data_IF_674093123519
#
_entry.id   IF_674093123519
#
_cell.length_a   1.000
_cell.length_b   1.000
_cell.length_c   1.000
_cell.angle_alpha   90.00
_cell.angle_beta   90.00
_cell.angle_gamma   90.00
#
_symmetry.space_group_name_H-M   'P 1'
#
loop_
_entity.id
_entity.type
_entity.pdbx_description
1 polymer ?
#
# COMPACT_ATOMS: atom_id res chain seq x y z
N UNK A 1 -12.15 -2.26 -3.07
CA UNK A 1 -11.11 -2.17 -4.02
C UNK A 1 -11.00 -2.94 -5.00
N UNK A 2 -10.48 -2.14 -5.89
CA UNK A 2 -10.89 -3.25 -7.72
C UNK A 2 -9.41 -2.84 -8.04
N UNK A 3 -9.04 -3.99 -8.54
CA UNK A 3 -7.62 -4.03 -9.25
C UNK A 3 -7.94 -4.77 -11.12
N UNK A 4 -6.79 -4.02 -11.48
CA UNK A 4 -6.52 -4.53 -12.93
C UNK A 4 -7.98 -3.86 -13.71
N UNK A 5 -7.97 -2.86 -14.09
CA UNK A 5 -9.44 -2.47 -15.00
C UNK A 5 -9.00 -2.22 -16.62
N UNK A 6 -9.84 -1.97 -17.21
CA UNK A 6 -9.60 -1.68 -18.53
C UNK A 6 -9.04 -0.28 -18.51
N UNK A 7 -8.01 0.43 -19.41
CA UNK A 7 -7.63 1.44 -19.07
C UNK A 7 -8.25 2.70 -20.01
N UNK A 8 -9.05 2.49 -21.48
CA UNK A 8 -9.75 3.29 -21.91
C UNK A 8 -11.04 3.00 -21.35
N UNK A 9 -11.40 2.30 -20.17
CA UNK A 9 -12.92 2.34 -19.32
C UNK A 9 -12.38 3.45 -18.15
N UNK A 10 -11.14 3.51 -17.89
CA UNK A 10 -11.13 4.46 -16.68
C UNK A 10 -11.07 5.74 -17.51
N UNK A 11 -9.94 6.17 -18.82
CA UNK A 11 -10.22 7.13 -19.06
C UNK A 11 -11.67 7.60 -19.50
N UNK A 12 -12.15 7.36 -20.32
CA UNK A 12 -13.85 7.43 -20.53
C UNK A 12 -14.77 7.71 -19.16
N UNK A 13 -14.49 7.61 -17.81
CA UNK A 13 -14.95 7.77 -16.83
C UNK A 13 -14.05 8.81 -16.05
N UNK A 14 -13.22 9.09 -16.39
CA UNK A 14 -12.69 10.61 -16.24
C UNK A 14 -13.07 11.38 -16.89
N UNK A 15 -13.38 11.49 -18.07
CA UNK A 15 -13.72 12.63 -19.55
C UNK A 15 -14.96 12.97 -18.97
N UNK A 16 -15.56 11.99 -18.71
CA UNK A 16 -16.95 12.03 -18.08
C UNK A 16 -17.41 12.61 -16.33
N UNK A 17 -16.13 13.04 -15.91
CA UNK A 17 -16.13 13.45 -14.87
C UNK A 17 -17.00 12.41 -13.42
N UNK A 18 -16.96 11.30 -13.90
CA UNK A 18 -17.23 10.38 -12.88
C UNK A 18 -16.89 9.86 -11.81
N UNK A 19 -15.27 9.84 -11.84
CA UNK A 19 -14.26 9.45 -10.87
C UNK A 19 -13.37 10.79 -10.99
N UNK A 20 -12.53 10.44 -9.50
CA UNK A 20 -11.94 12.28 -9.45
C UNK A 20 -10.70 11.45 -9.37
N UNK A 21 -9.64 12.28 -9.15
CA UNK A 21 -8.37 11.90 -8.39
C UNK A 21 -8.33 10.98 -7.06
N UNK A 22 -9.43 11.14 -6.19
CA UNK A 22 -9.30 10.37 -5.20
C UNK A 22 -9.81 9.16 -5.30
N UNK A 23 -10.41 9.10 -6.34
CA UNK A 23 -11.44 7.54 -6.59
C UNK A 23 -10.20 6.66 -7.53
N UNK A 24 -9.07 6.95 -7.66
CA UNK A 24 -8.20 6.30 -8.62
C UNK A 24 -6.33 6.35 -8.19
N UNK A 25 -5.72 5.55 -8.28
CA UNK A 25 -4.24 5.69 -7.76
C UNK A 25 -3.70 4.66 -9.32
N UNK A 26 -2.76 5.29 -9.67
CA UNK A 26 -1.45 4.46 -10.45
C UNK A 26 -0.69 3.87 -9.98
N UNK A 27 -0.37 2.85 -9.88
CA UNK A 27 1.19 2.39 -9.93
C UNK A 27 1.78 1.45 -10.65
N UNK A 28 2.68 1.78 -11.04
CA UNK A 28 4.08 1.24 -12.05
C UNK A 28 5.05 -0.08 -11.64
N UNK A 29 4.47 -1.16 -12.05
CA UNK A 29 4.91 -2.41 -11.19
C UNK A 29 4.35 -2.93 -10.42
N UNK A 30 4.90 -4.01 -10.07
CA UNK A 30 4.04 -4.90 -8.57
C UNK A 30 4.92 -5.57 -8.34
N UNK A 31 5.11 -5.69 -6.69
CA UNK A 31 5.67 -6.72 -5.73
C UNK A 31 5.08 -8.35 -6.69
N UNK A 32 6.00 -9.08 -6.29
CA UNK A 32 5.58 -10.49 -6.69
C UNK A 32 6.60 -11.33 -6.08
N UNK A 33 5.70 -12.94 -5.60
CA UNK A 33 6.38 -13.45 -4.53
C UNK A 33 6.89 -15.09 -5.71
N UNK A 34 7.90 -15.43 -5.59
CA UNK A 34 7.65 -17.15 -6.10
C UNK A 34 7.25 -17.67 -5.60
N UNK A 35 7.19 -19.33 -5.74
CA UNK A 35 6.27 -20.28 -4.94
C UNK A 35 7.17 -20.44 -3.82
N UNK A 36 5.81 -20.38 -2.40
CA UNK A 36 6.56 -20.73 -0.73
C UNK A 36 7.48 -19.78 -0.61
N UNK A 37 7.70 -18.53 -1.52
CA UNK A 37 8.39 -16.54 -1.13
C UNK A 37 8.21 -16.39 -0.22
N UNK A 38 6.84 -15.73 0.04
CA UNK A 38 5.83 -15.04 0.94
C UNK A 38 5.57 -15.90 2.16
N UNK A 39 5.51 -17.18 2.14
CA UNK A 39 5.34 -18.08 3.32
C UNK A 39 6.80 -18.04 4.06
N UNK A 40 7.59 -18.29 3.44
CA UNK A 40 9.04 -18.35 4.25
C UNK A 40 9.26 -16.93 4.38
N UNK A 41 9.01 -15.67 4.36
CA UNK A 41 9.21 -14.05 4.14
C UNK A 41 8.23 -14.30 5.52
N UNK A 42 6.81 -14.77 5.65
CA UNK A 42 6.21 -14.47 7.10
C UNK A 42 6.90 -15.31 8.12
N UNK A 43 7.16 -16.45 7.74
CA UNK A 43 7.75 -17.63 8.76
C UNK A 43 9.74 -16.64 9.67
N UNK A 44 10.34 -16.36 8.74
CA UNK A 44 11.13 -15.43 9.07
C UNK A 44 11.41 -13.92 9.80
N UNK A 45 9.28 -13.59 10.13
CA UNK A 45 9.37 -11.98 10.30
C UNK A 45 9.40 -10.76 9.54
N UNK A 46 9.74 -11.44 8.39
CA UNK A 46 10.44 -10.28 7.27
C UNK A 46 8.96 -9.56 6.93
N UNK A 47 7.86 -9.89 6.73
CA UNK A 47 6.34 -8.98 7.20
C UNK A 47 5.62 -9.18 8.23
N UNK A 48 5.05 -7.88 8.29
CA UNK A 48 4.29 -8.06 9.18
C UNK A 48 2.35 -8.00 8.83
N UNK A 49 1.78 -8.94 8.62
CA UNK A 49 0.45 -8.79 8.27
C UNK A 49 -0.67 -8.24 9.27
N UNK A 50 -1.05 -6.98 8.65
CA UNK A 50 -2.43 -6.45 9.35
C UNK A 50 -4.19 -6.47 8.46
N UNK A 51 -4.67 -6.18 8.89
CA UNK A 51 -6.28 -6.05 8.55
C UNK A 51 -5.78 -4.47 7.80
N UNK A 52 -6.89 -4.26 6.80
CA UNK A 52 -7.33 -3.26 6.34
C UNK A 52 -8.60 -2.38 6.54
N UNK A 53 -7.77 -1.46 7.77
CA UNK A 53 -9.33 -0.85 8.57
C UNK A 53 -9.75 0.03 7.59
N UNK A 54 -8.98 0.73 6.81
CA UNK A 54 -9.13 2.34 5.61
C UNK A 54 -10.30 1.83 4.42
N UNK A 55 -10.55 0.06 4.51
CA UNK A 55 -11.18 -0.26 3.11
C UNK A 55 -11.16 0.70 1.84
N UNK A 56 -12.01 1.07 1.01
CA UNK A 56 -11.67 1.90 0.24
C UNK A 56 -10.85 3.46 -0.09
N UNK A 57 -10.98 3.77 1.19
CA UNK A 57 -9.94 5.09 1.36
C UNK A 57 -8.61 5.07 1.81
N UNK A 58 -8.09 3.84 1.82
CA UNK A 58 -6.58 3.33 1.68
C UNK A 58 -6.01 4.27 0.44
N UNK A 59 -6.99 4.54 -0.44
CA UNK A 59 -6.42 4.78 -2.20
C UNK A 59 -5.84 5.73 -1.74
N UNK A 60 -7.19 7.00 -1.11
CA UNK A 60 -6.56 8.40 -0.93
C UNK A 60 -5.16 8.99 0.17
N UNK A 61 -4.73 7.93 0.61
CA UNK A 61 -3.87 7.98 1.74
C UNK A 61 -2.39 8.78 1.42
N UNK A 62 -2.20 9.47 2.34
CA UNK A 62 -0.52 9.81 1.64
C UNK A 62 0.69 9.36 1.66
N UNK A 63 1.35 8.89 0.44
CA UNK A 63 2.27 7.70 0.74
C UNK A 63 3.45 8.26 1.44
N UNK A 64 3.59 9.14 1.38
CA UNK A 64 5.04 9.36 2.40
C UNK A 64 4.81 9.58 4.19
N UNK A 65 3.15 10.02 4.50
CA UNK A 65 3.08 9.62 6.01
C UNK A 65 2.19 8.13 6.10
N UNK A 66 2.12 7.45 5.24
CA UNK A 66 1.10 6.05 5.63
C UNK A 66 1.90 5.05 6.22
N UNK A 67 3.48 5.20 5.90
CA UNK A 67 4.26 3.71 6.46
C UNK A 67 4.23 4.29 8.44
N UNK A 68 4.11 5.35 8.22
CA UNK A 68 4.92 6.24 9.65
C UNK A 68 2.99 6.21 10.52
N UNK A 69 1.73 6.61 9.85
CA UNK A 69 0.67 6.40 10.34
C UNK A 69 0.65 5.10 10.68
N UNK A 70 1.04 3.79 9.73
CA UNK A 70 0.68 2.60 10.11
C UNK A 70 1.87 2.29 11.35
N UNK A 71 3.05 2.34 11.43
CA UNK A 71 3.71 1.58 12.79
C UNK A 71 3.61 2.77 13.88
N UNK A 72 2.69 3.78 13.58
CA UNK A 72 2.34 4.29 15.17
C UNK A 72 0.80 3.79 16.00
N UNK A 73 0.17 3.00 14.36
CA UNK A 73 -1.15 2.55 14.97
C UNK A 73 -0.90 1.53 15.54
N UNK A 74 -0.03 0.63 14.83
CA UNK A 74 0.47 -1.04 15.38
C UNK A 74 0.71 -0.83 16.80
N UNK A 75 1.55 -0.12 17.32
CA UNK A 75 1.75 0.42 18.78
C UNK A 75 3.24 -0.51 19.46
N UNK A 76 3.64 -0.68 20.66
CA UNK A 76 4.27 -1.15 21.13
C UNK A 76 5.68 -0.98 20.48
N UNK A 77 6.84 -1.85 20.53
CA UNK A 77 8.03 -2.16 19.97
C UNK A 77 8.07 -1.03 18.22
N UNK A 78 6.94 -1.14 17.52
CA UNK A 78 6.92 -0.84 16.22
C UNK A 78 6.88 0.98 15.91
N UNK A 79 6.83 1.56 17.43
CA UNK A 79 6.78 3.10 16.99
C UNK A 79 8.32 3.24 17.00
N UNK A 80 9.02 2.45 17.47
CA UNK A 80 11.04 2.67 17.45
C UNK A 80 11.00 2.40 15.31
N UNK A 81 10.38 1.97 14.59
CA UNK A 81 9.97 1.77 13.48
C UNK A 81 9.56 2.97 12.85
N UNK A 82 8.59 3.94 13.34
CA UNK A 82 8.27 4.55 12.57
C UNK A 82 8.57 5.80 12.05
N UNK A 83 9.81 5.82 12.22
CA UNK A 83 11.13 7.18 11.42
C UNK A 83 12.07 6.16 10.67
N UNK A 84 11.91 4.54 10.55
CA UNK A 84 12.77 4.29 9.53
C UNK A 84 12.98 4.52 8.18
N UNK A 85 13.58 4.79 7.76
CA UNK A 85 13.84 5.35 6.31
C UNK A 85 13.48 4.51 5.10
N UNK A 86 13.09 5.03 4.09
CA UNK A 86 12.19 4.37 2.85
C UNK A 86 13.18 3.68 2.59
N UNK A 87 14.15 4.01 2.46
CA UNK A 87 15.59 2.96 1.51
C UNK A 87 16.51 2.37 2.96
N UNK A 88 15.97 1.07 2.90
CA UNK A 88 16.67 0.20 3.92
C UNK A 88 18.32 0.32 3.99
N UNK A 89 19.14 1.05 2.85
CA UNK A 89 20.26 0.98 3.17
C UNK A 89 21.08 2.35 3.56
N UNK A 90 19.71 3.09 4.65
CA UNK A 90 19.69 4.42 5.10
C UNK A 90 20.04 4.10 6.64
N UNK A 91 20.24 2.80 7.09
CA UNK A 91 20.40 2.43 8.78
C UNK A 91 21.63 1.72 8.49
#
# INVERSE_FOLDING_TARGET
IFWGGDFNVVLDLINSNKITKDDIRFFLGYSGWSEQQLDNELESNAWLVSENIYNNEIIAKSCNSFWREKMLELGGEYKIWSNAPENPSYN
#
